data_IF_514626788224
#
_entry.id   IF_514626788224
#
_cell.length_a   1.000
_cell.length_b   1.000
_cell.length_c   1.000
_cell.angle_alpha   90.00
_cell.angle_beta   90.00
_cell.angle_gamma   90.00
#
_symmetry.space_group_name_H-M   'P 1'
#
loop_
_entity.id
_entity.type
_entity.pdbx_description
1 polymer ?
#
# COMPACT_ATOMS: atom_id res chain seq x y z
N UNK A 1 -15.43 -20.92 9.62
CA UNK A 1 -15.47 -21.54 7.61
C UNK A 1 -14.18 -20.67 7.43
N UNK A 2 -13.69 -21.60 6.59
CA UNK A 2 -12.27 -20.86 5.70
C UNK A 2 -12.59 -20.25 4.64
N UNK A 3 -12.87 -18.91 4.38
CA UNK A 3 -13.42 -17.90 3.02
C UNK A 3 -12.28 -16.82 3.31
N UNK A 4 -11.79 -17.30 1.55
CA UNK A 4 -11.29 -15.89 0.75
C UNK A 4 -12.51 -15.23 -0.10
N UNK A 5 -12.91 -14.04 0.46
CA UNK A 5 -13.58 -13.09 -0.29
C UNK A 5 -12.90 -11.62 -1.10
N UNK A 6 -13.61 -11.55 -2.00
CA UNK A 6 -13.11 -10.38 -2.79
C UNK A 6 -14.03 -8.95 -2.77
N UNK A 7 -13.77 -8.16 -2.23
CA UNK A 7 -14.74 -6.68 -1.66
C UNK A 7 -13.91 -5.68 -3.42
N UNK A 8 -15.17 -5.51 -3.95
CA UNK A 8 -14.59 -4.37 -5.11
C UNK A 8 -14.62 -3.07 -4.47
N UNK A 9 -14.13 -1.92 -4.72
CA UNK A 9 -14.22 -0.91 -5.13
C UNK A 9 -15.28 0.00 -4.97
N UNK A 10 -16.59 -0.85 -5.72
CA UNK A 10 -17.68 -0.07 -5.53
C UNK A 10 -18.64 -0.60 -4.75
N UNK A 11 -18.00 -1.41 -3.30
CA UNK A 11 -18.36 -1.27 -2.17
C UNK A 11 -17.21 -0.49 -1.57
N UNK A 12 -17.35 0.54 -1.47
CA UNK A 12 -16.03 1.31 -0.52
C UNK A 12 -16.54 1.29 0.58
N UNK A 13 -17.50 1.41 1.29
CA UNK A 13 -18.32 1.14 2.48
C UNK A 13 -17.55 -0.39 3.41
N UNK A 14 -18.02 -1.27 2.73
CA UNK A 14 -17.38 -2.41 3.60
C UNK A 14 -15.96 -2.50 3.38
N UNK A 15 -15.66 -2.39 2.06
CA UNK A 15 -14.36 -2.08 2.14
C UNK A 15 -13.43 -1.41 3.58
N UNK A 16 -13.67 -0.17 3.28
CA UNK A 16 -13.32 0.48 4.76
C UNK A 16 -13.67 0.48 5.97
N UNK A 17 -14.58 -0.69 6.29
CA UNK A 17 -15.00 -1.12 7.58
C UNK A 17 -14.32 -2.57 7.54
N UNK A 18 -14.08 -3.07 6.65
CA UNK A 18 -12.95 -4.34 6.47
C UNK A 18 -11.64 -3.86 7.12
N UNK A 19 -11.33 -2.65 6.73
CA UNK A 19 -9.93 -2.51 6.36
C UNK A 19 -10.09 -1.77 8.05
N UNK A 20 -10.91 -1.47 8.70
CA UNK A 20 -10.62 -0.14 9.76
C UNK A 20 -10.59 -1.09 10.98
N UNK A 21 -11.09 -2.96 10.56
CA UNK A 21 -11.35 -3.79 11.75
C UNK A 21 -10.37 -4.80 11.99
N UNK A 22 -8.87 -4.01 11.20
CA UNK A 22 -8.07 -4.41 11.07
C UNK A 22 -6.73 -3.71 12.51
N UNK A 23 -5.52 -3.83 13.48
CA UNK A 23 -4.96 -3.02 14.22
C UNK A 23 -4.21 -1.99 13.47
N UNK A 24 -3.23 -2.81 12.45
CA UNK A 24 -2.05 -2.06 11.51
C UNK A 24 -1.98 -1.61 10.41
N UNK A 25 -3.31 -1.71 9.51
CA UNK A 25 -3.68 -0.68 8.81
C UNK A 25 -3.49 0.51 8.65
N UNK A 26 -3.02 0.75 7.39
CA UNK A 26 -1.95 2.20 6.92
C UNK A 26 -2.97 2.69 5.85
N UNK A 27 -2.95 4.04 5.30
CA UNK A 27 -3.92 4.98 5.01
C UNK A 27 -3.70 4.20 2.79
N UNK A 28 -2.99 3.13 2.99
CA UNK A 28 -2.27 2.76 1.62
C UNK A 28 -3.64 1.61 1.48
N UNK A 29 -4.21 1.31 2.23
CA UNK A 29 -5.39 -0.07 2.53
C UNK A 29 -7.03 0.74 1.94
N UNK A 30 -6.95 2.00 2.30
CA UNK A 30 -8.25 2.43 2.15
C UNK A 30 -8.65 2.78 0.48
N UNK A 31 -10.07 2.63 0.73
CA UNK A 31 -11.16 3.05 -0.66
C UNK A 31 -10.42 4.22 -1.34
N UNK A 32 -10.41 5.08 -0.72
CA UNK A 32 -10.34 6.72 -0.68
C UNK A 32 -8.86 6.85 -1.78
N UNK A 33 -7.83 5.83 -0.93
CA UNK A 33 -6.40 6.14 -1.85
C UNK A 33 -6.59 5.38 -3.17
N UNK A 34 -6.90 4.28 -2.68
CA UNK A 34 -6.90 3.27 -4.12
C UNK A 34 -7.61 3.79 -5.04
N UNK A 35 -8.84 4.89 -4.74
CA UNK A 35 -9.40 5.28 -5.59
C UNK A 35 -8.43 6.55 -6.48
N UNK A 36 -7.78 7.14 -5.94
CA UNK A 36 -6.64 8.09 -6.61
C UNK A 36 -6.22 7.46 -7.78
N UNK A 37 -5.43 6.32 -7.43
CA UNK A 37 -4.31 5.56 -8.04
C UNK A 37 -5.37 4.97 -8.82
N UNK A 38 -6.71 4.64 -9.21
CA UNK A 38 -7.14 4.02 -10.06
C UNK A 38 -7.69 4.98 -11.21
N UNK A 39 -7.91 6.27 -10.61
CA UNK A 39 -7.93 7.42 -11.30
C UNK A 39 -6.95 7.84 -12.35
N UNK A 40 -5.58 7.99 -11.94
CA UNK A 40 -4.31 7.94 -12.48
C UNK A 40 -4.13 6.76 -13.49
N UNK A 41 -4.77 5.60 -13.73
CA UNK A 41 -4.55 4.32 -14.32
C UNK A 41 -3.74 2.95 -13.71
N UNK A 42 -3.53 3.36 -12.45
CA UNK A 42 -2.62 2.36 -12.20
C UNK A 42 -3.13 1.01 -12.01
N UNK A 43 -4.32 0.94 -12.79
CA UNK A 43 -5.04 -0.80 -12.16
C UNK A 43 -6.35 -0.58 -12.27
N UNK A 44 -7.68 -2.04 -11.38
CA UNK A 44 -7.64 -1.73 -10.96
C UNK A 44 -7.81 -2.42 -9.17
N UNK A 45 -8.24 -1.66 -8.78
CA UNK A 45 -8.12 -1.96 -6.72
C UNK A 45 -8.72 -3.59 -6.12
N UNK A 46 -8.25 -3.80 -5.92
CA UNK A 46 -8.81 -5.15 -5.30
C UNK A 46 -8.53 -5.51 -3.96
N UNK A 47 -9.48 -5.79 -2.72
CA UNK A 47 -9.39 -5.87 -1.54
C UNK A 47 -9.55 -7.62 -1.12
N UNK A 48 -8.74 -8.34 -1.31
CA UNK A 48 -9.00 -9.63 -0.22
C UNK A 48 -9.19 -9.65 0.96
N UNK A 49 -10.28 -10.18 1.69
CA UNK A 49 -9.90 -10.37 2.95
C UNK A 49 -10.52 -12.05 3.21
N UNK A 50 -9.96 -12.57 4.07
CA UNK A 50 -9.60 -14.18 4.32
C UNK A 50 -10.09 -14.05 5.69
N UNK A 51 -11.06 -14.88 5.90
CA UNK A 51 -11.71 -15.39 7.46
C UNK A 51 -11.44 -16.78 7.44
N UNK A 52 -10.59 -17.55 8.43
CA UNK A 52 -10.33 -18.60 9.09
C UNK A 52 -10.85 -18.70 10.54
N UNK A 53 -10.40 -20.31 10.99
CA UNK A 53 -10.65 -20.15 12.14
C UNK A 53 -10.21 -19.11 13.16
N UNK A 54 -8.71 -18.93 13.38
CA UNK A 54 -8.21 -18.30 14.23
C UNK A 54 -6.81 -17.84 13.33
N UNK A 55 -7.17 -17.19 12.29
CA UNK A 55 -6.85 -16.32 11.51
C UNK A 55 -7.22 -15.08 10.26
N UNK A 56 -7.36 -14.46 10.58
CA UNK A 56 -7.81 -13.23 9.32
C UNK A 56 -6.69 -12.57 8.52
N UNK A 57 -7.10 -11.98 7.54
CA UNK A 57 -6.19 -11.04 6.80
C UNK A 57 -6.93 -10.77 5.31
N UNK A 58 -6.22 -9.45 5.18
CA UNK A 58 -6.55 -8.35 4.27
C UNK A 58 -4.89 -8.31 3.18
N UNK A 59 -5.31 -7.96 1.84
CA UNK A 59 -4.54 -7.60 1.07
C UNK A 59 -5.05 -6.58 0.17
N UNK A 60 -4.43 -5.56 -0.17
CA UNK A 60 -5.11 -4.66 -1.53
C UNK A 60 -4.10 -4.57 -2.49
N UNK A 61 -4.64 -5.17 -3.66
CA UNK A 61 -3.62 -4.96 -4.84
C UNK A 61 -4.17 -3.64 -5.90
N UNK A 62 -3.60 -3.39 -7.04
CA UNK A 62 -3.52 -2.84 -8.37
C UNK A 62 -3.31 -4.13 -8.75
N UNK A 63 -4.79 -4.64 -9.88
CA UNK A 63 -4.56 -5.52 -10.88
C UNK A 63 -4.64 -5.01 -11.98
N UNK A 64 -3.42 -5.02 -12.83
CA UNK A 64 -2.97 -4.45 -14.43
C UNK A 64 -3.53 -5.77 -15.55
N UNK A 65 -3.87 -4.87 -16.30
CA UNK A 65 -3.79 -5.95 -17.37
C UNK A 65 -2.55 -5.52 -18.72
N UNK A 66 -1.94 -6.90 -18.39
CA UNK A 66 -0.07 -6.93 -18.87
C UNK A 66 -0.38 -6.66 -20.46
N UNK A 67 -1.47 -6.65 -21.39
CA UNK A 67 -1.34 -6.31 -22.48
C UNK A 67 -1.26 -4.67 -22.99
N UNK A 68 -1.63 -3.75 -21.92
CA UNK A 68 -1.90 -2.71 -21.79
C UNK A 68 -0.24 -1.77 -21.70
N UNK A 69 0.55 -2.45 -21.06
CA UNK A 69 1.96 -2.03 -20.82
C UNK A 69 2.56 -1.86 -21.96
N UNK A 70 2.83 -0.89 -22.26
CA UNK A 70 3.83 -0.25 -23.80
C UNK A 70 4.53 -1.19 -24.37
N UNK A 71 5.23 -2.41 -23.49
CA UNK A 71 5.99 -3.55 -24.08
C UNK A 71 5.58 -4.12 -24.72
N UNK A 72 4.16 -4.72 -24.08
CA UNK A 72 3.36 -5.81 -24.79
C UNK A 72 2.04 -5.65 -25.57
N UNK A 73 1.96 -4.01 -25.59
CA UNK A 73 1.19 -3.92 -27.02
C UNK A 73 1.12 -4.82 -28.29
N UNK A 74 -0.05 -5.17 -28.43
CA UNK A 74 -0.06 -5.98 -30.18
C UNK A 74 0.50 -7.75 -29.81
N UNK A 75 1.12 -8.17 -28.55
CA UNK A 75 2.01 -8.87 -27.99
C UNK A 75 1.11 -10.14 -27.10
N UNK A 76 -0.11 -9.26 -26.66
CA UNK A 76 -0.31 -10.68 -25.91
C UNK A 76 -1.79 -9.97 -26.14
N UNK A 77 -3.07 -10.75 -25.59
CA UNK A 77 -4.62 -10.66 -26.12
C UNK A 77 -4.93 -9.93 -24.42
N UNK A 78 -5.74 -8.65 -24.98
CA UNK A 78 -6.02 -8.15 -23.87
C UNK A 78 -6.81 -8.66 -22.61
N UNK A 79 -6.97 -8.18 -21.49
CA UNK A 79 -8.16 -8.99 -20.14
C UNK A 79 -7.41 -10.36 -20.05
N UNK A 80 -6.60 -11.06 -20.34
CA UNK A 80 -6.29 -12.32 -20.53
C UNK A 80 -5.05 -12.54 -19.36
N UNK A 81 -4.55 -11.94 -19.11
CA UNK A 81 -3.33 -11.83 -18.01
C UNK A 81 -2.81 -10.75 -17.28
N UNK A 82 -2.89 -10.72 -16.12
CA UNK A 82 -2.95 -9.79 -15.03
C UNK A 82 -1.57 -9.71 -13.98
N UNK A 83 -1.25 -8.45 -13.56
CA UNK A 83 -0.16 -8.73 -12.34
C UNK A 83 -0.67 -8.11 -11.52
N UNK A 84 -0.38 -8.52 -10.06
CA UNK A 84 -0.50 -7.55 -8.98
C UNK A 84 0.45 -6.16 -8.59
N UNK A 85 0.24 -5.53 -8.43
CA UNK A 85 1.04 -4.54 -7.58
C UNK A 85 0.37 -3.80 -6.31
N UNK A 86 1.37 -3.54 -5.20
CA UNK A 86 0.62 -3.30 -4.95
C UNK A 86 0.17 -1.34 -4.59
N UNK A 87 -0.43 -0.81 -4.30
CA UNK A 87 -1.03 0.70 -5.02
C UNK A 87 0.85 1.61 -4.52
N UNK A 88 0.67 2.81 -5.23
CA UNK A 88 2.00 3.45 -5.01
C UNK A 88 2.20 4.09 -3.04
N UNK A 89 3.43 3.71 -2.57
CA UNK A 89 3.65 3.61 -1.25
C UNK A 89 3.73 2.07 -0.57
N UNK A 90 2.48 1.63 0.07
CA UNK A 90 3.29 0.23 0.62
C UNK A 90 1.76 -0.76 0.83
N UNK A 91 2.42 -2.07 1.29
CA UNK A 91 1.10 -2.89 1.41
C UNK A 91 1.31 -4.41 1.35
N UNK A 92 0.66 -5.27 0.86
CA UNK A 92 1.19 -7.01 1.05
C UNK A 92 -0.37 -7.10 2.70
N UNK A 93 -0.19 -8.36 2.50
CA UNK A 93 -0.78 -9.01 3.78
C UNK A 93 -0.66 -8.00 4.92
N UNK A 94 -1.72 -8.13 5.65
CA UNK A 94 -2.14 -7.72 7.03
C UNK A 94 -2.79 -9.19 7.78
N UNK A 95 -2.15 -9.19 8.16
CA UNK A 95 -2.39 -11.13 9.47
C UNK A 95 -2.91 -10.51 10.63
N UNK A 96 -3.54 -11.28 11.35
CA UNK A 96 -4.25 -11.18 12.71
C UNK A 96 -4.48 -12.65 12.93
N UNK A 97 -4.19 -12.73 14.14
CA UNK A 97 -4.58 -14.75 14.73
C UNK A 97 -2.96 -15.56 14.40
N UNK A 98 -3.46 -16.58 15.51
CA UNK A 98 -2.21 -17.33 15.60
C UNK A 98 -2.41 -18.42 14.42
N UNK A 99 -3.32 -18.89 13.66
CA UNK A 99 -4.12 -19.84 13.00
C UNK A 99 -2.97 -19.79 11.79
N UNK A 100 -3.38 -21.31 11.36
CA UNK A 100 -2.39 -21.92 9.96
C UNK A 100 -2.39 -21.02 8.88
N UNK A 101 -1.56 -20.52 8.26
CA UNK A 101 -1.59 -19.78 6.89
C UNK A 101 -1.92 -20.23 5.58
N UNK A 102 -1.73 -21.25 5.65
CA UNK A 102 -1.51 -22.44 4.63
C UNK A 102 -3.03 -22.36 3.57
N UNK A 103 -4.00 -22.49 4.57
CA UNK A 103 -5.28 -22.14 3.86
C UNK A 103 -5.69 -21.44 3.16
N UNK A 104 -5.46 -19.84 3.74
CA UNK A 104 -5.40 -18.58 3.31
C UNK A 104 -4.61 -18.67 1.93
N UNK A 105 -3.12 -18.53 1.67
CA UNK A 105 -2.44 -18.99 -0.04
C UNK A 105 -2.88 -19.68 -1.06
N UNK A 106 -3.14 -20.62 -0.05
CA UNK A 106 -3.64 -22.08 -1.30
C UNK A 106 -4.79 -21.64 -1.83
N UNK A 107 -5.73 -20.86 -0.82
CA UNK A 107 -7.30 -20.22 -1.38
C UNK A 107 -6.87 -18.93 -2.50
N UNK A 108 -5.19 -17.95 -2.58
CA UNK A 108 -5.27 -17.02 -2.69
C UNK A 108 -4.71 -17.29 -4.26
N UNK A 109 -3.63 -17.70 -3.96
CA UNK A 109 -2.60 -18.68 -4.74
C UNK A 109 -3.98 -19.17 -6.13
N UNK A 110 -4.74 -20.24 -6.12
CA UNK A 110 -6.33 -20.25 -6.40
C UNK A 110 -7.09 -19.62 -7.42
N UNK A 111 -7.21 -18.38 -6.59
CA UNK A 111 -7.85 -17.37 -7.29
C UNK A 111 -6.90 -16.61 -8.29
N UNK A 112 -5.87 -16.53 -7.94
CA UNK A 112 -5.04 -15.55 -8.82
C UNK A 112 -4.89 -16.77 -10.34
N UNK A 113 -4.58 -17.69 -10.28
CA UNK A 113 -4.38 -18.52 -11.13
C UNK A 113 -6.27 -18.38 -11.76
N UNK A 114 -6.76 -19.03 -11.55
CA UNK A 114 -8.16 -19.02 -12.25
C UNK A 114 -8.69 -17.49 -12.76
N UNK A 115 -7.96 -16.60 -12.56
CA UNK A 115 -8.33 -15.16 -12.84
C UNK A 115 -7.00 -14.55 -13.52
N UNK A 116 -6.10 -15.16 -13.84
CA UNK A 116 -4.94 -14.72 -15.20
C UNK A 116 -3.93 -14.00 -14.41
N UNK A 117 -3.84 -14.05 -13.47
CA UNK A 117 -2.38 -13.43 -12.44
C UNK A 117 -1.55 -13.92 -12.51
N UNK A 118 -0.46 -13.44 -13.18
CA UNK A 118 0.87 -14.16 -13.25
C UNK A 118 2.26 -13.80 -12.30
N UNK A 119 1.59 -12.45 -11.97
CA UNK A 119 2.56 -12.26 -10.96
C UNK A 119 1.84 -11.27 -9.90
N UNK A 120 2.80 -10.91 -8.80
CA UNK A 120 2.53 -9.92 -8.03
C UNK A 120 3.68 -9.59 -7.26
N UNK A 121 3.75 -8.25 -7.38
CA UNK A 121 4.47 -7.08 -6.71
C UNK A 121 4.39 -6.87 -5.59
N UNK A 122 5.12 -7.17 -4.17
CA UNK A 122 4.20 -6.22 -3.22
C UNK A 122 5.85 -5.22 -2.86
N UNK A 123 5.52 -3.87 -2.18
CA UNK A 123 6.41 -3.37 -1.48
C UNK A 123 5.89 -3.38 -0.14
N UNK A 124 6.71 -4.06 0.62
CA UNK A 124 6.21 -4.38 2.38
C UNK A 124 6.45 -3.03 2.80
N UNK A 125 5.43 -2.98 4.08
CA UNK A 125 5.33 -1.93 4.82
C UNK A 125 6.32 -1.60 5.85
N UNK A 126 7.71 -0.89 6.23
CA UNK A 126 8.87 -0.61 6.38
C UNK A 126 8.85 -1.02 8.17
N UNK A 127 7.51 -0.16 8.67
CA UNK A 127 7.12 0.46 9.99
C UNK A 127 6.46 -1.18 10.70
N UNK A 128 4.98 -1.88 9.52
CA UNK A 128 4.67 -3.14 10.61
C UNK A 128 4.95 -4.29 10.15
N UNK A 129 6.51 -4.21 9.10
CA UNK A 129 6.96 -5.28 8.84
C UNK A 129 6.60 -6.21 8.73
N UNK A 130 5.24 -6.50 8.23
CA UNK A 130 4.44 -7.55 7.39
C UNK A 130 4.96 -8.42 6.62
N UNK A 131 6.45 -8.32 5.72
CA UNK A 131 6.60 -9.54 5.14
C UNK A 131 7.21 -10.93 5.91
N UNK A 132 7.39 -10.28 7.18
CA UNK A 132 8.00 -11.42 8.14
C UNK A 132 7.14 -12.46 8.84
N UNK A 133 5.74 -12.15 8.59
CA UNK A 133 4.45 -13.21 8.64
C UNK A 133 4.33 -13.85 7.23
N UNK A 134 4.96 -13.75 6.22
CA UNK A 134 4.77 -14.24 4.86
C UNK A 134 6.30 -14.90 4.22
N UNK A 135 7.49 -14.55 5.04
CA UNK A 135 8.88 -14.83 4.30
C UNK A 135 8.79 -16.70 3.45
N UNK A 136 7.92 -16.93 3.99
CA UNK A 136 8.02 -18.46 3.06
C UNK A 136 6.88 -18.84 2.23
N UNK A 137 6.39 -17.32 1.65
CA UNK A 137 5.38 -17.12 0.81
C UNK A 137 5.95 -16.36 -0.64
N UNK A 138 6.76 -15.90 -0.12
CA UNK A 138 7.52 -14.39 -1.23
C UNK A 138 8.62 -14.81 -1.22
N UNK A 139 9.41 -14.28 -2.32
CA UNK A 139 10.66 -13.85 -2.40
C UNK A 139 10.80 -12.50 -2.06
N UNK A 140 11.55 -12.34 -0.76
CA UNK A 140 11.67 -11.39 -0.05
C UNK A 140 13.24 -10.94 -0.26
N UNK A 141 12.94 -9.70 -1.07
CA UNK A 141 14.43 -8.90 -1.47
C UNK A 141 14.47 -7.31 -0.44
N UNK A 142 15.56 -7.02 0.17
CA UNK A 142 15.79 -6.42 1.18
C UNK A 142 17.06 -5.22 0.32
N UNK A 143 15.96 -3.71 -0.34
CA UNK A 143 16.77 -2.88 -0.87
C UNK A 143 17.13 -1.79 -0.08
N UNK A 144 17.15 -1.89 1.12
CA UNK A 144 17.69 -0.59 1.90
C UNK A 144 16.86 0.19 3.23
N UNK A 145 17.35 0.55 3.84
CA UNK A 145 16.96 1.27 5.14
C UNK A 145 16.04 1.93 5.14
N UNK A 146 14.74 2.04 5.30
CA UNK A 146 13.88 3.24 5.36
C UNK A 146 14.04 4.37 6.56
N UNK A 147 13.98 5.67 6.42
CA UNK A 147 14.54 6.37 7.69
C UNK A 147 13.14 6.68 7.92
N UNK A 148 12.43 6.80 9.29
CA UNK A 148 11.77 6.93 10.27
C UNK A 148 12.20 7.84 10.91
N UNK A 149 10.96 9.03 11.44
CA UNK A 149 11.52 10.58 12.93
C UNK A 149 10.21 10.06 13.45
N UNK A 150 10.80 10.22 14.71
CA UNK A 150 9.77 9.65 15.68
C UNK A 150 9.39 11.47 16.02
N UNK A 151 7.97 11.11 15.76
CA UNK A 151 7.61 12.87 16.02
C UNK A 151 6.74 13.11 17.67
N UNK A 152 7.26 12.32 18.55
CA UNK A 152 6.57 11.96 20.06
C UNK A 152 6.60 13.58 20.91
N UNK A 153 7.36 14.51 20.09
CA UNK A 153 7.95 16.13 20.64
C UNK A 153 8.59 16.28 19.77
N UNK A 154 8.49 18.36 19.42
CA UNK A 154 9.32 18.93 18.91
C UNK A 154 10.55 18.97 19.40
N UNK A 155 10.87 18.54 20.32
CA UNK A 155 12.36 18.34 21.13
C UNK A 155 13.55 17.44 20.70
N UNK A 156 12.32 15.80 20.75
CA UNK A 156 12.46 14.60 19.78
C UNK A 156 12.97 14.65 18.49
N UNK A 157 12.23 14.97 17.80
CA UNK A 157 12.50 15.41 16.32
C UNK A 157 13.61 16.58 16.35
N UNK A 158 13.92 17.44 16.57
CA UNK A 158 15.63 18.13 16.50
C UNK A 158 16.42 17.78 16.84
N UNK A 159 16.46 16.67 18.22
CA UNK A 159 17.79 15.59 18.31
C UNK A 159 18.02 14.87 17.27
N UNK A 160 17.05 14.26 16.78
CA UNK A 160 17.31 13.29 16.33
C UNK A 160 17.56 13.60 14.51
N UNK A 161 17.50 14.78 14.18
CA UNK A 161 18.00 15.96 13.08
C UNK A 161 19.42 15.45 12.74
N UNK A 162 19.84 15.09 11.92
CA UNK A 162 21.29 15.68 11.90
C UNK A 162 21.97 17.13 11.89
N UNK A 163 23.46 17.19 11.92
CA UNK A 163 23.63 18.33 11.94
C UNK A 163 23.16 19.76 10.48
N UNK A 164 23.60 18.80 9.44
CA UNK A 164 23.26 19.25 8.05
C UNK A 164 22.31 19.62 8.70
N UNK A 165 21.11 19.33 8.90
CA UNK A 165 19.65 19.30 8.47
C UNK A 165 18.99 20.46 9.51
N UNK A 166 19.94 20.13 10.75
CA UNK A 166 19.39 21.83 11.74
C UNK A 166 19.83 23.18 10.83
N UNK A 167 20.91 22.85 10.14
CA UNK A 167 21.49 23.90 9.64
C UNK A 167 21.01 24.28 8.49
N UNK A 168 20.24 23.37 7.91
CA UNK A 168 19.69 23.75 6.65
C UNK A 168 18.15 24.63 7.54
N UNK A 169 17.68 24.24 8.15
CA UNK A 169 16.26 24.76 8.73
C UNK A 169 16.68 26.32 9.39
N UNK A 170 17.79 26.48 10.43
CA UNK A 170 18.04 27.52 10.57
C UNK A 170 18.58 28.28 9.38
N UNK A 171 18.93 28.41 8.61
CA UNK A 171 18.77 28.88 7.11
C UNK A 171 17.99 29.86 6.51
N UNK A 172 17.04 28.58 6.81
CA UNK A 172 15.74 28.83 5.96
C UNK A 172 15.01 29.56 6.76
N UNK A 173 14.58 29.58 8.27
CA UNK A 173 13.90 30.27 8.78
C UNK A 173 14.88 31.77 9.22
N UNK A 174 16.19 32.25 8.83
CA UNK A 174 17.10 33.42 8.73
C UNK A 174 16.34 34.44 7.01
N UNK A 175 16.12 33.09 6.18
CA UNK A 175 15.94 33.70 4.85
C UNK A 175 13.90 34.18 4.54
N UNK A 176 13.08 33.94 6.20
CA UNK A 176 12.10 34.14 6.31
C UNK A 176 11.40 33.35 5.13
N UNK A 177 11.40 32.07 5.74
CA UNK A 177 10.70 30.81 4.81
C UNK A 177 10.07 30.65 5.32
N UNK A 178 8.25 30.94 4.97
CA UNK A 178 7.12 31.10 5.57
C UNK A 178 6.50 29.04 5.06
N UNK A 179 6.32 28.16 6.28
CA UNK A 179 5.65 27.17 5.89
C UNK A 179 4.13 27.09 5.96
N UNK A 180 3.34 27.20 5.14
CA UNK A 180 1.72 27.16 5.77
C UNK A 180 0.99 25.70 5.50
N UNK A 181 0.42 24.90 6.40
CA UNK A 181 0.29 23.89 7.24
C UNK A 181 -1.72 24.15 6.62
N UNK A 182 -2.67 23.11 5.84
CA UNK A 182 -3.92 23.69 5.77
C UNK A 182 -4.35 22.22 4.72
N UNK A 183 -5.82 22.89 5.16
CA UNK A 183 -6.72 22.06 3.95
C UNK A 183 -7.19 22.63 3.09
N UNK A 184 -7.07 23.85 2.76
CA UNK A 184 -8.14 24.64 1.93
C UNK A 184 -7.24 24.95 0.22
N UNK A 185 -8.02 24.53 -0.38
CA UNK A 185 -8.10 24.98 -2.17
C UNK A 185 -6.62 25.28 -2.44
N UNK A 186 -6.68 27.15 -2.06
CA UNK A 186 -5.65 28.06 -2.21
C UNK A 186 -4.44 27.48 -2.19
N UNK A 187 -3.77 26.34 -1.16
CA UNK A 187 -3.05 25.95 -0.07
C UNK A 187 -2.40 24.78 -1.76
N UNK A 188 -3.50 24.03 -1.92
CA UNK A 188 -3.21 23.19 -2.99
C UNK A 188 -3.03 23.41 -3.91
N UNK A 189 -3.54 25.04 -4.64
CA UNK A 189 -3.19 25.05 -5.66
C UNK A 189 -1.71 25.72 -6.08
N UNK A 190 -1.17 26.10 -4.52
CA UNK A 190 0.61 26.85 -4.60
C UNK A 190 1.16 25.48 -4.19
N UNK A 191 0.80 24.08 -4.04
CA UNK A 191 1.59 23.16 -3.53
C UNK A 191 1.80 22.59 -5.11
N UNK A 192 0.85 22.65 -6.13
CA UNK A 192 0.97 22.00 -7.41
C UNK A 192 1.65 23.07 -8.13
N UNK A 193 1.79 24.55 -7.73
CA UNK A 193 3.10 25.45 -8.72
C UNK A 193 4.47 24.95 -8.57
N UNK A 194 4.58 24.50 -7.27
CA UNK A 194 5.89 23.97 -6.76
C UNK A 194 6.52 22.58 -7.31
N UNK A 195 5.24 21.76 -7.31
CA UNK A 195 6.13 20.28 -7.44
C UNK A 195 5.58 20.01 -8.78
#
# INVERSE_FOLDING_TARGET
MKTLSVIPLSDSSRWDQTVHSFCDYDVYYLSGYVKAFQLHGDGDPILFYYEGEDLRGINVVMKRDIAKDPRFIGKLPENQYFDFATPYGYGGWLLEGPGDRKPLFTAYERWCQDNGVVSEFVRFHPVTANQEAIYDVYDVIGLGGTIALDLSSPETVWANLSSKNRNMIRKAQKNVIHIYNGRFPAIYEQFQEIY
#
